data_IF_500858032303
#
_entry.id   IF_500858032303
#
_cell.length_a   1.000
_cell.length_b   1.000
_cell.length_c   1.000
_cell.angle_alpha   90.00
_cell.angle_beta   90.00
_cell.angle_gamma   90.00
#
_symmetry.space_group_name_H-M   'P 1'
#
loop_
_entity.id
_entity.type
_entity.pdbx_description
1 polymer ?
#
# COMPACT_ATOMS: atom_id res chain seq x y z
N UNK A 1 -33.43 -19.34 29.06
CA UNK A 1 -32.46 -19.27 30.25
C UNK A 1 -31.89 -17.63 29.77
N UNK A 2 -31.76 -16.73 29.65
CA UNK A 2 -31.15 -15.27 29.62
C UNK A 2 -29.29 -15.69 30.35
N UNK A 3 -28.52 -15.92 28.69
CA UNK A 3 -27.18 -15.93 29.27
C UNK A 3 -26.66 -14.86 29.26
N UNK A 4 -26.40 -14.06 30.30
CA UNK A 4 -25.90 -12.77 30.57
C UNK A 4 -24.29 -13.07 30.76
N UNK A 5 -23.82 -12.39 29.33
CA UNK A 5 -21.96 -12.41 29.58
C UNK A 5 -21.42 -11.09 29.62
N UNK A 6 -20.49 -10.94 30.63
CA UNK A 6 -19.80 -9.56 30.90
C UNK A 6 -19.03 -9.29 29.49
N UNK A 7 -18.87 -8.31 29.62
CA UNK A 7 -17.90 -7.76 28.18
C UNK A 7 -16.71 -8.05 28.06
N UNK A 8 -16.26 -8.28 28.80
CA UNK A 8 -14.72 -9.10 28.71
C UNK A 8 -15.07 -10.58 27.79
N UNK A 9 -15.87 -11.40 28.37
CA UNK A 9 -16.43 -12.38 27.57
C UNK A 9 -17.06 -12.26 26.29
N UNK A 10 -17.47 -11.24 26.26
CA UNK A 10 -18.49 -10.69 24.42
C UNK A 10 -16.85 -10.18 23.72
N UNK A 11 -16.37 -9.72 24.07
CA UNK A 11 -15.09 -9.03 23.68
C UNK A 11 -14.19 -10.23 23.23
N UNK A 12 -13.88 -11.52 24.11
CA UNK A 12 -12.85 -12.84 23.69
C UNK A 12 -13.33 -13.49 22.65
N UNK A 13 -14.80 -13.80 23.28
CA UNK A 13 -15.70 -14.70 21.62
C UNK A 13 -15.88 -13.80 20.64
N UNK A 14 -15.82 -12.58 20.30
CA UNK A 14 -15.70 -11.84 19.59
C UNK A 14 -13.75 -12.05 18.63
N UNK A 15 -13.27 -11.82 19.18
CA UNK A 15 -11.97 -11.96 18.83
C UNK A 15 -11.14 -13.47 18.58
N UNK A 16 -11.70 -14.24 19.34
CA UNK A 16 -11.57 -15.68 19.06
C UNK A 16 -12.03 -16.29 17.50
N UNK A 17 -13.35 -15.71 17.29
CA UNK A 17 -13.60 -15.86 16.20
C UNK A 17 -13.21 -15.26 14.62
N UNK A 18 -12.58 -14.00 14.96
CA UNK A 18 -11.40 -13.50 14.10
C UNK A 18 -10.75 -14.58 12.82
N UNK A 19 -10.48 -14.22 12.02
CA UNK A 19 -9.57 -14.88 10.83
C UNK A 19 -8.14 -14.68 11.15
N UNK A 20 -7.53 -15.05 11.19
CA UNK A 20 -5.52 -15.34 10.95
C UNK A 20 -5.50 -13.49 10.31
N UNK A 21 -5.78 -13.25 9.60
CA UNK A 21 -5.42 -11.43 9.05
C UNK A 21 -5.83 -10.26 9.92
N UNK A 22 -6.58 -10.94 10.71
CA UNK A 22 -6.84 -9.81 12.07
C UNK A 22 -5.57 -10.09 13.29
N UNK A 23 -5.25 -11.26 13.19
CA UNK A 23 -3.61 -11.01 14.49
C UNK A 23 -3.04 -10.05 14.66
N UNK A 24 -3.21 -9.44 14.06
CA UNK A 24 -2.07 -7.69 14.46
C UNK A 24 -2.94 -6.64 15.43
N UNK A 25 -4.62 -6.82 14.60
CA UNK A 25 -5.39 -6.27 15.25
C UNK A 25 -5.53 -6.84 17.12
N UNK A 26 -4.98 -8.32 17.11
CA UNK A 26 -5.60 -8.89 18.35
C UNK A 26 -4.38 -8.47 19.42
N UNK A 27 -3.14 -8.48 18.56
CA UNK A 27 -2.09 -8.75 19.24
C UNK A 27 -2.03 -6.94 19.95
N UNK A 28 -2.06 -6.07 18.85
CA UNK A 28 -2.46 -4.66 19.08
C UNK A 28 -3.66 -4.29 20.32
N UNK A 29 -4.41 -4.43 20.48
CA UNK A 29 -5.64 -4.24 21.23
C UNK A 29 -5.24 -4.69 22.59
N UNK A 30 -4.72 -6.13 22.47
CA UNK A 30 -3.95 -6.66 23.36
C UNK A 30 -2.76 -6.32 24.37
N UNK A 31 -2.31 -5.66 24.06
CA UNK A 31 -1.23 -4.90 24.53
C UNK A 31 -1.75 -3.31 24.75
N UNK A 32 -2.79 -3.19 24.64
CA UNK A 32 -3.35 -1.15 24.73
C UNK A 32 -4.25 -1.26 25.65
N UNK A 33 -5.01 -2.88 26.32
CA UNK A 33 -5.64 -3.30 27.46
C UNK A 33 -5.46 -2.83 28.76
N UNK A 34 -5.68 -1.53 29.35
CA UNK A 34 -5.06 -1.44 30.67
C UNK A 34 -5.20 -2.22 31.40
N UNK A 35 -4.22 -2.77 32.30
CA UNK A 35 -4.78 -4.04 33.38
C UNK A 35 -5.17 -5.41 32.53
N UNK A 36 -5.02 -5.36 31.25
CA UNK A 36 -5.67 -6.65 30.85
C UNK A 36 -7.30 -6.57 30.84
N UNK A 37 -7.88 -5.70 30.86
CA UNK A 37 -9.75 -5.72 30.78
C UNK A 37 -9.79 -5.53 29.63
N UNK A 38 -10.54 -6.21 28.39
CA UNK A 38 -10.64 -5.68 27.29
C UNK A 38 -12.71 -5.14 27.35
N UNK A 39 -12.37 -4.39 26.99
CA UNK A 39 -14.10 -3.34 27.04
C UNK A 39 -14.11 -3.49 25.51
N UNK A 40 -15.85 -4.20 25.57
CA UNK A 40 -16.61 -4.31 24.31
C UNK A 40 -16.74 -2.99 23.16
N UNK A 41 -16.49 -1.99 23.87
CA UNK A 41 -16.56 -0.90 23.10
C UNK A 41 -16.18 -0.65 22.24
N UNK A 42 -14.43 -1.01 22.63
CA UNK A 42 -13.52 -0.38 22.35
C UNK A 42 -13.22 -1.45 21.24
N UNK A 43 -13.33 -2.86 21.37
CA UNK A 43 -13.43 -3.86 20.34
C UNK A 43 -13.91 -3.36 19.11
N UNK A 44 -15.10 -2.82 18.77
CA UNK A 44 -16.34 -3.22 18.46
C UNK A 44 -15.23 -1.36 17.66
N UNK A 45 -14.86 -0.44 18.12
CA UNK A 45 -14.85 0.34 17.76
C UNK A 45 -13.42 -0.01 17.09
N UNK A 46 -12.30 -0.62 16.96
CA UNK A 46 -11.07 -0.84 16.74
C UNK A 46 -11.54 -1.74 15.39
N UNK A 47 -12.60 -2.61 15.80
CA UNK A 47 -12.93 -4.01 14.22
C UNK A 47 -13.53 -2.77 13.31
N UNK A 48 -14.12 -1.94 13.09
CA UNK A 48 -14.90 -1.07 12.41
C UNK A 48 -13.81 -0.57 12.00
N UNK A 49 -12.81 0.48 12.23
CA UNK A 49 -11.31 1.19 11.46
C UNK A 49 -10.83 -0.15 10.91
N UNK A 50 -10.68 -1.08 11.21
CA UNK A 50 -9.66 -1.83 10.74
C UNK A 50 -10.23 -2.51 9.09
N UNK A 51 -11.70 -2.75 9.57
CA UNK A 51 -12.53 -2.44 8.29
C UNK A 51 -12.60 -1.82 7.12
N UNK A 52 -12.47 -0.45 8.04
CA UNK A 52 -12.51 0.94 6.85
C UNK A 52 -10.78 1.15 6.39
N UNK A 53 -9.98 0.35 7.15
CA UNK A 53 -8.77 0.35 6.82
C UNK A 53 -8.53 -0.32 5.24
N UNK A 54 -9.11 -1.76 5.70
CA UNK A 54 -8.95 -2.51 4.35
C UNK A 54 -9.95 -2.54 3.52
N UNK A 55 -10.75 -1.93 3.44
CA UNK A 55 -11.36 -1.77 1.89
C UNK A 55 -10.62 -0.53 1.52
N UNK A 56 -10.53 0.25 1.92
CA UNK A 56 -9.44 1.74 1.45
C UNK A 56 -8.46 0.53 0.58
N UNK A 57 -7.41 0.01 1.23
CA UNK A 57 -6.53 -1.05 0.81
C UNK A 57 -6.35 -1.82 -0.63
N UNK A 58 -8.32 -2.64 -0.22
CA UNK A 58 -8.43 -3.21 -1.57
C UNK A 58 -8.83 -2.08 -2.93
N UNK A 59 -9.25 -0.88 -2.60
CA UNK A 59 -9.47 -0.05 -3.64
C UNK A 59 -8.47 0.58 -4.38
N UNK A 60 -7.08 0.55 -3.30
CA UNK A 60 -6.11 1.13 -4.18
C UNK A 60 -4.82 -0.39 -4.81
N UNK A 61 -5.16 -1.38 -4.35
CA UNK A 61 -5.16 -2.73 -4.86
C UNK A 61 -5.02 -3.19 -5.65
N UNK A 62 -6.88 -2.81 -6.34
CA UNK A 62 -7.55 -3.36 -7.62
C UNK A 62 -7.14 -1.89 -8.75
N UNK A 63 -6.71 -0.37 -8.41
CA UNK A 63 -6.48 0.63 -8.81
C UNK A 63 -4.94 0.30 -9.39
N UNK A 64 -4.63 -0.50 -8.74
CA UNK A 64 -2.54 -0.58 -8.97
C UNK A 64 -2.48 -1.98 -9.72
N UNK A 65 -3.58 -2.91 -10.02
CA UNK A 65 -3.56 -3.96 -10.48
C UNK A 65 -4.25 -3.74 -11.95
N UNK A 66 -5.13 -2.79 -12.42
CA UNK A 66 -5.56 -2.57 -13.17
C UNK A 66 -4.89 -1.67 -14.09
N UNK A 67 -3.66 -1.06 -13.94
CA UNK A 67 -2.19 -0.60 -14.61
C UNK A 67 -1.64 -1.70 -15.62
N UNK A 68 -1.25 -2.09 -15.41
CA UNK A 68 -0.45 -3.28 -15.94
C UNK A 68 -0.74 -4.64 -17.10
N UNK A 69 -2.13 -3.62 -18.25
CA UNK A 69 -1.28 -4.25 -19.52
C UNK A 69 -2.11 -2.59 -20.21
N UNK A 70 -0.68 -2.67 -20.95
CA UNK A 70 -1.12 -2.26 -22.67
C UNK A 70 -0.56 -0.48 -22.30
N UNK A 71 0.91 -0.53 -22.28
CA UNK A 71 0.70 1.01 -22.74
C UNK A 71 2.50 0.83 -22.96
N UNK A 72 3.16 0.32 -24.48
CA UNK A 72 4.16 0.62 -25.10
C UNK A 72 4.58 1.93 -24.86
N UNK A 73 5.25 2.80 -23.33
CA UNK A 73 6.00 3.72 -23.50
C UNK A 73 6.92 4.01 -24.44
N UNK A 74 6.98 4.03 -25.43
CA UNK A 74 8.25 4.50 -26.67
C UNK A 74 8.91 5.67 -26.77
N UNK A 75 9.95 5.50 -26.00
CA UNK A 75 10.86 6.63 -26.19
C UNK A 75 11.78 6.10 -27.14
N UNK A 76 10.63 7.00 -28.39
CA UNK A 76 11.03 7.53 -29.63
C UNK A 76 10.74 8.84 -29.82
N UNK A 77 11.81 9.59 -30.35
CA UNK A 77 12.41 10.99 -30.94
C UNK A 77 12.96 11.98 -29.94
N UNK A 78 14.22 11.53 -29.65
CA UNK A 78 14.94 12.84 -29.53
C UNK A 78 16.08 12.50 -30.58
N UNK A 79 16.08 12.71 -31.51
CA UNK A 79 16.70 13.10 -32.56
C UNK A 79 17.14 14.96 -32.56
N UNK A 80 18.25 15.15 -31.88
CA UNK A 80 18.41 16.68 -32.14
C UNK A 80 20.22 16.06 -32.00
N UNK A 81 20.77 15.80 -33.24
CA UNK A 81 21.66 16.22 -33.98
C UNK A 81 22.53 16.88 -33.05
N UNK A 82 23.97 16.43 -32.93
CA UNK A 82 24.81 17.29 -32.67
C UNK A 82 26.19 16.13 -32.23
N UNK A 83 26.74 15.39 -33.26
CA UNK A 83 28.04 14.37 -33.04
C UNK A 83 27.93 13.88 -34.65
N UNK A 84 28.56 14.87 -35.23
CA UNK A 84 29.81 13.86 -36.25
C UNK A 84 30.55 14.60 -37.02
N UNK A 85 32.03 14.90 -35.96
CA UNK A 85 32.84 14.34 -36.47
C UNK A 85 32.87 14.09 -37.64
N UNK A 86 33.87 14.64 -38.51
CA UNK A 86 35.52 14.48 -39.40
C UNK A 86 34.84 15.03 -40.80
N UNK A 87 35.49 15.97 -41.09
CA UNK A 87 36.23 15.90 -42.80
C UNK A 87 37.43 17.02 -42.47
N UNK A 88 38.87 16.63 -42.95
CA UNK A 88 39.66 17.57 -42.67
C UNK A 88 39.74 17.82 -44.79
N UNK A 89 40.49 19.05 -44.69
CA UNK A 89 41.25 19.36 -46.28
C UNK A 89 42.22 20.25 -45.69
N UNK A 90 43.63 20.25 -46.13
CA UNK A 90 44.79 20.86 -46.10
C UNK A 90 45.00 21.36 -47.41
N UNK A 91 46.05 22.20 -47.53
CA UNK A 91 46.93 23.12 -48.48
C UNK A 91 46.30 23.75 -49.64
N UNK A 92 46.91 25.34 -49.34
CA UNK A 92 48.28 25.63 -49.35
C UNK A 92 47.77 26.43 -51.04
N UNK A 93 47.96 28.08 -51.01
CA UNK A 93 48.74 28.63 -51.71
C UNK A 93 49.05 30.07 -51.59
N UNK A 94 50.02 30.51 -51.61
CA UNK A 94 50.36 31.95 -51.66
C UNK A 94 50.55 32.78 -53.07
N UNK A 95 50.77 34.04 -52.70
CA UNK A 95 51.16 35.15 -54.58
C UNK A 95 49.98 36.05 -54.64
N UNK A 96 50.04 37.04 -54.79
CA UNK A 96 50.37 37.71 -54.98
C UNK A 96 49.80 39.73 -54.27
#
# INVERSE_FOLDING_TARGET
MEMNLDDEMQALFILSSLPDSWATLVVSLSNSAPNGKLNLSMVKDCMLNEEERRRDALVTENRGRQGHKGGNKGYKNRSKIRAAKGKSKGEDDSKD
#
